data_IF_075921864157
#
_entry.id   IF_075921864157
#
_cell.length_a   1.000
_cell.length_b   1.000
_cell.length_c   1.000
_cell.angle_alpha   90.00
_cell.angle_beta   90.00
_cell.angle_gamma   90.00
#
_symmetry.space_group_name_H-M   'P 1'
#
loop_
_entity.id
_entity.type
_entity.pdbx_description
1 polymer ?
#
# COMPACT_ATOMS: atom_id res chain seq x y z
N UNK A 1 21.48 66.76 57.92
CA UNK A 1 21.70 66.92 59.32
C UNK A 1 22.78 68.19 59.11
N UNK A 2 22.05 69.47 59.66
CA UNK A 2 23.42 70.23 60.04
C UNK A 2 23.75 70.28 61.71
N UNK A 3 25.08 70.73 61.97
CA UNK A 3 25.89 71.04 63.03
C UNK A 3 26.89 71.99 62.19
N UNK A 4 26.09 73.47 62.28
CA UNK A 4 27.32 74.27 63.02
C UNK A 4 27.48 74.44 64.64
N UNK A 5 29.19 74.67 64.62
CA UNK A 5 29.30 74.87 65.91
C UNK A 5 29.75 76.66 65.62
N UNK A 6 29.66 77.42 66.60
CA UNK A 6 30.10 78.97 66.44
C UNK A 6 30.77 79.37 67.39
N UNK A 7 31.69 80.42 67.28
CA UNK A 7 32.20 81.60 68.59
C UNK A 7 32.93 80.53 69.27
N UNK A 8 33.95 81.15 70.08
CA UNK A 8 34.54 82.27 70.60
C UNK A 8 36.16 83.18 70.60
N UNK A 9 35.68 84.44 70.07
CA UNK A 9 36.79 85.70 69.91
C UNK A 9 37.12 85.42 71.41
N UNK A 10 38.56 85.90 71.71
CA UNK A 10 39.32 86.20 73.08
C UNK A 10 40.86 87.02 72.56
N UNK A 11 40.48 88.63 72.29
CA UNK A 11 41.16 89.39 72.40
C UNK A 11 42.17 89.51 73.48
N UNK A 12 43.54 89.29 73.50
CA UNK A 12 44.23 90.08 74.89
C UNK A 12 45.60 90.30 73.63
N UNK A 13 45.37 91.91 73.50
CA UNK A 13 46.71 92.39 73.26
C UNK A 13 47.49 93.11 74.14
N UNK A 14 48.94 91.99 74.53
CA UNK A 14 49.81 92.72 75.08
C UNK A 14 51.01 93.09 75.00
N UNK A 15 51.46 93.89 74.13
CA UNK A 15 53.01 95.08 73.99
C UNK A 15 53.94 93.43 73.71
N UNK A 16 54.37 93.80 72.28
CA UNK A 16 55.79 93.71 71.69
C UNK A 16 56.91 93.47 72.49
N UNK A 17 57.73 92.48 72.14
CA UNK A 17 58.71 92.19 71.55
C UNK A 17 59.19 91.94 70.50
N UNK A 18 59.85 92.57 69.59
CA UNK A 18 60.53 92.76 68.21
C UNK A 18 61.36 91.51 68.41
N UNK A 19 61.17 90.30 67.78
CA UNK A 19 61.92 89.20 67.65
C UNK A 19 62.26 89.26 66.04
N UNK A 20 63.07 89.97 64.93
CA UNK A 20 63.40 89.63 64.25
C UNK A 20 63.55 88.38 63.54
N UNK A 21 63.15 87.91 62.02
CA UNK A 21 62.99 86.66 61.77
C UNK A 21 64.49 86.40 62.04
N UNK A 22 64.69 85.73 62.55
CA UNK A 22 66.43 85.13 62.96
C UNK A 22 66.62 84.47 61.55
N UNK A 23 67.74 84.94 61.05
CA UNK A 23 68.34 83.85 59.88
C UNK A 23 68.93 82.98 60.26
N UNK A 24 68.43 81.59 60.20
CA UNK A 24 68.72 80.38 60.51
C UNK A 24 70.19 80.24 60.05
N UNK A 25 70.80 79.75 60.79
CA UNK A 25 72.24 79.49 61.03
C UNK A 25 72.39 78.63 59.45
N UNK A 26 73.54 78.76 58.78
CA UNK A 26 73.66 77.62 57.25
C UNK A 26 73.64 76.27 57.93
N UNK A 27 73.93 75.71 59.20
CA UNK A 27 74.35 74.69 59.88
C UNK A 27 73.01 74.08 59.80
N UNK A 28 71.98 74.53 60.32
CA UNK A 28 70.48 74.70 60.54
C UNK A 28 69.68 74.11 59.62
N UNK A 29 69.66 74.77 58.73
CA UNK A 29 69.07 74.81 56.87
C UNK A 29 69.75 73.52 56.74
N UNK A 30 70.89 73.65 56.53
CA UNK A 30 71.82 72.56 56.27
C UNK A 30 71.23 71.27 56.79
N UNK A 31 70.92 70.98 58.54
CA UNK A 31 70.33 69.76 58.69
C UNK A 31 69.10 69.74 59.07
N UNK A 32 68.32 70.74 58.88
CA UNK A 32 66.59 70.53 57.99
C UNK A 32 66.35 69.90 56.68
N UNK A 33 67.83 70.36 55.74
CA UNK A 33 67.47 69.42 54.35
C UNK A 33 68.22 68.20 54.49
N UNK A 34 68.84 68.07 55.01
CA UNK A 34 69.38 66.74 55.89
C UNK A 34 68.11 65.55 56.69
N UNK A 35 67.24 66.21 57.41
CA UNK A 35 66.55 65.70 57.75
C UNK A 35 65.30 65.25 56.67
N UNK A 36 64.68 66.31 56.07
CA UNK A 36 63.77 65.99 54.55
C UNK A 36 64.53 65.01 53.74
N UNK A 37 65.47 65.10 53.81
CA UNK A 37 66.53 64.01 52.25
C UNK A 37 66.49 62.73 52.92
N UNK A 38 66.45 62.51 54.51
CA UNK A 38 65.69 61.55 54.97
C UNK A 38 64.62 61.07 55.28
N UNK A 39 63.97 61.65 55.01
CA UNK A 39 62.32 61.39 55.07
C UNK A 39 61.52 61.25 53.87
N UNK A 40 62.07 61.82 52.73
CA UNK A 40 62.10 61.32 51.55
C UNK A 40 62.81 60.23 50.55
N UNK A 41 63.73 59.60 51.77
CA UNK A 41 64.29 58.32 51.39
C UNK A 41 63.66 57.26 52.09
N UNK A 42 63.25 57.24 53.34
CA UNK A 42 62.02 56.55 53.59
C UNK A 42 61.07 56.15 53.19
N UNK A 43 60.81 57.59 52.79
CA UNK A 43 58.86 57.60 51.85
C UNK A 43 59.65 56.62 50.91
N UNK A 44 60.42 56.47 49.89
CA UNK A 44 61.26 55.82 48.80
C UNK A 44 61.12 54.80 48.86
N UNK A 45 61.72 53.71 49.85
CA UNK A 45 61.66 52.71 50.30
C UNK A 45 60.76 52.13 50.47
N UNK A 46 59.54 52.66 51.21
CA UNK A 46 58.54 52.55 51.47
C UNK A 46 57.52 52.17 50.41
N UNK A 47 57.86 53.08 49.02
CA UNK A 47 57.11 52.91 48.28
C UNK A 47 57.81 51.85 47.35
N UNK A 48 58.70 51.62 46.83
CA UNK A 48 59.76 50.50 46.30
C UNK A 48 59.05 48.79 47.47
N UNK A 49 58.74 48.82 48.82
CA UNK A 49 58.35 47.61 49.01
C UNK A 49 57.00 47.37 49.09
N UNK A 50 55.81 48.39 48.58
CA UNK A 50 54.79 48.40 48.04
C UNK A 50 54.96 48.23 46.62
N UNK A 51 55.35 48.82 46.03
CA UNK A 51 55.32 48.15 44.43
C UNK A 51 55.99 47.09 44.67
N UNK A 52 56.76 46.06 45.12
CA UNK A 52 57.52 44.89 45.35
C UNK A 52 56.12 43.83 45.87
N UNK A 53 55.16 44.32 46.87
CA UNK A 53 54.57 43.49 47.52
C UNK A 53 53.26 43.47 45.84
N UNK A 54 52.79 44.64 45.35
CA UNK A 54 51.96 44.45 44.47
C UNK A 54 52.14 43.79 43.32
N UNK A 55 53.91 43.53 42.69
CA UNK A 55 53.96 42.86 41.80
C UNK A 55 54.09 41.59 42.38
N UNK A 56 54.19 41.00 43.31
CA UNK A 56 54.04 39.40 43.70
C UNK A 56 52.57 39.13 44.21
N UNK A 57 52.01 40.12 44.49
CA UNK A 57 50.02 39.74 44.38
C UNK A 57 49.95 39.54 43.09
N UNK A 58 50.12 40.56 41.88
CA UNK A 58 49.94 40.47 40.61
C UNK A 58 50.06 39.09 39.59
N UNK A 59 51.63 38.56 40.10
CA UNK A 59 51.70 37.63 40.02
C UNK A 59 51.09 36.29 40.30
N UNK A 60 50.44 36.36 41.28
CA UNK A 60 49.64 35.53 42.24
C UNK A 60 48.25 34.90 41.46
N UNK A 61 47.84 36.39 41.42
CA UNK A 61 46.34 36.77 40.49
C UNK A 61 46.41 36.35 38.82
N UNK A 62 47.69 36.52 38.00
CA UNK A 62 47.87 36.00 36.82
C UNK A 62 47.70 34.61 37.06
N UNK A 63 48.95 33.93 37.90
CA UNK A 63 48.80 32.11 37.90
C UNK A 63 47.23 31.92 38.14
N UNK A 64 46.56 32.61 39.09
CA UNK A 64 45.16 32.26 39.36
C UNK A 64 43.92 31.78 38.31
N UNK A 65 44.49 33.34 37.40
CA UNK A 65 43.58 33.32 35.97
C UNK A 65 44.38 32.30 34.76
N UNK A 66 45.38 32.34 34.85
CA UNK A 66 45.39 31.10 34.20
C UNK A 66 45.43 29.54 34.37
N UNK A 67 45.01 29.70 35.43
CA UNK A 67 44.80 27.65 35.82
C UNK A 67 43.02 28.13 36.00
N UNK A 68 42.44 29.17 35.86
CA UNK A 68 41.01 28.91 35.81
C UNK A 68 40.69 29.17 34.16
N UNK A 69 41.50 29.75 33.55
CA UNK A 69 41.31 29.53 31.81
C UNK A 69 41.07 28.35 31.34
N UNK A 70 42.58 27.68 31.61
CA UNK A 70 42.99 26.10 31.17
C UNK A 70 41.88 25.21 32.19
N UNK A 71 41.10 25.18 33.27
CA UNK A 71 40.40 24.24 33.68
C UNK A 71 39.03 24.85 32.64
N UNK A 72 38.67 25.68 32.72
CA UNK A 72 37.19 26.39 31.53
C UNK A 72 38.00 25.51 30.33
N UNK A 73 38.97 25.36 29.68
CA UNK A 73 39.16 25.08 28.68
C UNK A 73 38.77 23.74 28.57
N UNK A 74 39.11 23.02 29.52
CA UNK A 74 39.64 21.29 29.49
C UNK A 74 37.88 21.26 30.05
N UNK A 75 37.40 21.98 30.27
CA UNK A 75 35.79 21.47 30.47
C UNK A 75 34.70 21.62 29.34
N UNK A 76 35.74 22.88 28.29
CA UNK A 76 34.73 22.93 27.83
C UNK A 76 34.70 22.02 26.25
N UNK A 77 36.22 21.07 26.37
CA UNK A 77 36.40 20.09 25.64
C UNK A 77 35.73 18.92 25.69
N UNK A 78 36.43 19.04 26.93
CA UNK A 78 35.20 17.76 27.48
C UNK A 78 33.31 17.17 27.26
N UNK A 79 32.97 18.47 26.86
CA UNK A 79 31.74 18.71 27.04
C UNK A 79 31.14 18.43 25.84
N UNK A 80 32.23 19.27 24.47
CA UNK A 80 32.25 19.04 22.97
C UNK A 80 32.55 17.63 22.95
N UNK A 81 33.32 17.20 23.44
CA UNK A 81 33.62 15.76 22.65
C UNK A 81 32.63 14.64 23.15
N UNK A 82 31.52 14.95 24.53
CA UNK A 82 30.59 14.53 24.91
C UNK A 82 29.52 14.69 24.06
N UNK A 83 29.55 15.89 23.35
CA UNK A 83 28.13 16.54 22.48
C UNK A 83 28.67 15.92 21.01
N UNK A 84 29.67 15.60 20.45
CA UNK A 84 30.28 15.17 19.19
C UNK A 84 29.85 13.25 19.37
N UNK A 85 29.84 12.78 20.08
CA UNK A 85 29.32 11.22 20.23
C UNK A 85 28.04 11.41 20.31
N UNK A 86 27.57 11.88 20.98
CA UNK A 86 25.97 12.17 21.48
C UNK A 86 25.30 12.30 19.42
N UNK A 87 25.71 13.39 18.44
CA UNK A 87 25.47 13.45 17.79
C UNK A 87 26.08 11.91 16.60
N UNK A 88 27.36 11.84 16.68
CA UNK A 88 27.19 10.69 15.65
C UNK A 88 26.54 9.57 15.60
N UNK A 89 26.44 8.70 17.38
CA UNK A 89 25.46 8.23 17.97
C UNK A 89 23.89 8.21 17.31
N UNK A 90 23.68 9.67 17.40
CA UNK A 90 22.17 10.16 16.95
C UNK A 90 22.33 9.63 14.94
N UNK A 91 23.26 10.63 14.38
CA UNK A 91 23.05 10.39 13.14
C UNK A 91 23.36 8.63 12.12
N UNK A 92 23.92 7.49 13.03
CA UNK A 92 24.00 6.32 13.32
C UNK A 92 22.66 5.54 12.79
N UNK A 93 21.87 6.19 14.17
CA UNK A 93 20.59 5.96 14.05
C UNK A 93 19.55 6.33 13.48
N UNK A 94 20.12 7.69 12.97
CA UNK A 94 19.27 7.72 11.82
C UNK A 94 19.39 7.14 10.94
N UNK A 95 20.50 6.99 9.93
CA UNK A 95 20.91 6.32 8.75
C UNK A 95 20.58 5.00 8.91
N UNK A 96 20.05 3.90 10.00
CA UNK A 96 19.70 2.85 10.28
C UNK A 96 18.06 2.75 9.96
N UNK A 97 17.52 4.29 10.48
CA UNK A 97 15.92 4.28 10.78
C UNK A 97 16.13 4.70 8.75
N UNK A 98 16.39 5.35 7.79
CA UNK A 98 16.23 5.69 6.59
C UNK A 98 16.68 4.47 6.00
N UNK A 99 17.42 3.49 6.15
CA UNK A 99 17.43 2.04 5.55
C UNK A 99 16.44 1.28 5.70
N UNK A 100 15.46 1.46 6.76
CA UNK A 100 14.60 0.82 6.81
C UNK A 100 13.25 1.17 6.76
N UNK A 101 13.14 2.95 6.25
CA UNK A 101 11.77 3.44 5.86
C UNK A 101 11.97 2.93 3.99
N UNK A 102 13.65 3.12 3.53
CA UNK A 102 13.80 2.37 1.95
C UNK A 102 13.28 1.12 2.17
N UNK A 103 13.39 -0.10 2.54
CA UNK A 103 13.05 -1.27 2.86
C UNK A 103 11.65 -1.28 2.91
N UNK A 104 10.87 -0.55 3.79
CA UNK A 104 9.36 -0.16 3.68
C UNK A 104 8.62 0.25 2.29
N UNK A 105 9.40 1.28 1.85
CA UNK A 105 8.87 1.88 0.31
C UNK A 105 9.28 0.81 -0.32
N UNK A 106 10.50 0.36 -0.44
CA UNK A 106 10.08 -1.05 -1.91
C UNK A 106 9.27 -1.93 -1.54
N UNK A 107 8.93 -2.66 0.04
CA UNK A 107 8.00 -3.83 -0.60
C UNK A 107 6.42 -3.49 -0.37
N UNK A 108 6.19 -2.04 -0.04
CA UNK A 108 4.85 -1.31 -0.60
C UNK A 108 4.79 -1.11 -2.15
N UNK A 109 5.46 -0.31 -2.38
CA UNK A 109 5.89 -0.63 -4.11
C UNK A 109 5.68 -2.00 -4.58
N UNK A 110 6.06 -3.00 -4.11
CA UNK A 110 5.60 -4.55 -4.73
C UNK A 110 4.59 -4.62 -4.55
N UNK A 111 4.12 -4.53 -3.17
CA UNK A 111 2.57 -5.09 -2.62
C UNK A 111 1.41 -4.01 -3.43
N UNK A 112 1.46 -2.85 -4.08
CA UNK A 112 1.02 -2.41 -4.74
C UNK A 112 0.99 -2.98 -6.52
N UNK A 113 1.97 -2.99 -6.54
CA UNK A 113 1.88 -3.75 -8.11
C UNK A 113 1.39 -5.08 -8.34
N UNK A 114 1.77 -6.07 -7.24
CA UNK A 114 0.89 -7.15 -7.37
C UNK A 114 -1.15 -6.97 -6.93
N UNK A 115 -1.01 -6.00 -6.03
CA UNK A 115 -2.71 -5.59 -5.63
C UNK A 115 -3.59 -5.16 -7.11
N UNK A 116 -2.30 -4.28 -8.12
CA UNK A 116 -2.64 -3.67 -9.62
C UNK A 116 -2.46 -4.83 -10.48
N UNK A 117 -2.18 -5.94 -10.59
CA UNK A 117 -1.68 -6.86 -11.12
C UNK A 117 -2.85 -8.17 -10.60
N UNK A 118 -3.05 -8.02 -9.21
CA UNK A 118 -4.94 -9.07 -8.75
C UNK A 118 -5.89 -8.26 -9.15
N UNK A 119 -5.90 -6.89 -9.14
CA UNK A 119 -6.74 -6.23 -9.53
C UNK A 119 -7.44 -6.39 -10.74
N UNK A 120 -6.13 -6.40 -12.10
CA UNK A 120 -6.49 -6.76 -13.17
C UNK A 120 -7.36 -8.11 -13.85
N UNK A 121 -6.51 -9.14 -13.08
CA UNK A 121 -6.99 -10.44 -13.48
C UNK A 121 -7.87 -10.66 -13.21
N UNK A 122 -8.96 -10.29 -11.70
CA UNK A 122 -10.26 -10.27 -11.53
C UNK A 122 -11.20 -9.39 -12.00
N UNK A 123 -10.73 -8.13 -12.68
CA UNK A 123 -11.73 -7.63 -13.85
C UNK A 123 -11.94 -8.53 -15.03
N UNK A 124 -10.50 -9.48 -15.41
CA UNK A 124 -10.64 -9.92 -17.00
C UNK A 124 -11.92 -11.73 -16.47
N UNK A 125 -11.30 -11.99 -15.04
CA UNK A 125 -11.90 -12.92 -14.83
C UNK A 125 -13.45 -12.51 -14.54
N UNK A 126 -13.55 -11.75 -14.23
CA UNK A 126 -15.17 -11.13 -14.61
C UNK A 126 -15.86 -10.73 -15.99
N UNK A 127 -15.18 -10.45 -16.54
CA UNK A 127 -15.30 -10.16 -17.95
C UNK A 127 -15.67 -11.83 -18.54
N UNK A 128 -14.80 -12.45 -18.86
CA UNK A 128 -14.89 -13.83 -19.11
C UNK A 128 -16.00 -14.56 -18.97
N UNK A 129 -16.35 -14.48 -17.20
CA UNK A 129 -17.37 -15.09 -16.86
C UNK A 129 -18.67 -14.41 -17.26
N UNK A 130 -18.85 -13.37 -17.13
CA UNK A 130 -20.09 -12.43 -17.91
C UNK A 130 -20.17 -13.31 -19.45
N UNK A 131 -19.10 -13.22 -20.38
CA UNK A 131 -19.11 -13.33 -21.68
C UNK A 131 -19.58 -15.04 -21.98
N UNK A 132 -19.21 -16.30 -20.70
CA UNK A 132 -19.71 -17.04 -20.25
C UNK A 132 -21.24 -17.45 -20.39
N UNK A 133 -21.38 -16.66 -19.04
CA UNK A 133 -23.05 -16.35 -18.97
C UNK A 133 -23.95 -16.09 -20.08
N UNK A 134 -23.46 -15.44 -21.25
CA UNK A 134 -24.04 -14.99 -22.33
C UNK A 134 -24.13 -16.29 -23.46
N UNK A 135 -23.15 -16.49 -23.25
CA UNK A 135 -23.09 -17.82 -24.32
C UNK A 135 -24.19 -18.51 -23.52
N UNK A 136 -23.37 -19.31 -22.41
CA UNK A 136 -25.08 -20.51 -22.01
C UNK A 136 -26.35 -19.47 -22.40
N UNK A 137 -26.61 -18.04 -21.88
CA UNK A 137 -28.41 -17.89 -22.14
C UNK A 137 -28.48 -17.81 -23.56
N UNK A 138 -27.38 -17.54 -24.61
CA UNK A 138 -28.04 -18.15 -25.86
C UNK A 138 -28.03 -19.78 -26.57
N UNK A 139 -27.36 -20.55 -26.01
CA UNK A 139 -27.56 -22.27 -26.05
C UNK A 139 -28.73 -22.27 -25.52
N UNK A 140 -28.98 -21.58 -24.54
CA UNK A 140 -30.37 -21.92 -23.56
C UNK A 140 -31.61 -21.82 -24.51
N UNK A 141 -31.58 -20.71 -25.64
CA UNK A 141 -32.92 -20.12 -26.59
C UNK A 141 -32.38 -21.02 -27.77
N UNK A 142 -31.54 -21.61 -28.20
CA UNK A 142 -31.47 -22.53 -28.84
C UNK A 142 -31.69 -23.89 -29.11
N UNK A 143 -31.60 -24.46 -27.50
CA UNK A 143 -32.11 -25.48 -27.29
C UNK A 143 -33.82 -25.50 -26.93
N UNK A 144 -34.39 -24.31 -26.20
CA UNK A 144 -35.56 -24.17 -26.46
C UNK A 144 -36.07 -24.04 -28.17
N UNK A 145 -35.57 -23.12 -28.77
CA UNK A 145 -36.34 -23.54 -30.38
C UNK A 145 -35.89 -25.32 -31.17
N UNK A 146 -34.86 -25.93 -30.71
CA UNK A 146 -34.88 -27.14 -30.98
C UNK A 146 -35.98 -28.09 -30.25
N UNK A 147 -36.68 -28.04 -29.07
CA UNK A 147 -37.53 -28.66 -28.13
C UNK A 147 -38.42 -28.59 -29.26
N UNK A 148 -39.13 -27.39 -29.41
CA UNK A 148 -40.22 -27.08 -30.26
C UNK A 148 -40.58 -27.65 -31.89
N UNK A 149 -39.59 -27.62 -32.44
CA UNK A 149 -39.36 -27.99 -33.90
C UNK A 149 -39.08 -29.68 -33.66
N UNK A 150 -38.75 -30.50 -32.63
CA UNK A 150 -38.78 -31.90 -32.03
C UNK A 150 -40.69 -32.10 -31.87
N UNK A 151 -41.03 -31.39 -31.45
CA UNK A 151 -42.39 -31.40 -31.11
C UNK A 151 -43.25 -31.43 -32.40
N UNK A 152 -42.94 -30.38 -33.45
CA UNK A 152 -43.69 -30.40 -34.72
C UNK A 152 -43.36 -31.84 -35.83
N UNK A 153 -41.86 -32.18 -34.93
CA UNK A 153 -41.40 -33.37 -35.53
C UNK A 153 -42.09 -34.68 -35.17
N UNK A 154 -42.75 -34.44 -34.33
CA UNK A 154 -43.37 -35.68 -33.65
C UNK A 154 -44.85 -35.73 -34.07
N UNK A 155 -45.47 -34.53 -34.46
CA UNK A 155 -46.74 -34.41 -34.65
C UNK A 155 -47.11 -34.92 -36.03
N UNK A 156 -46.11 -34.78 -36.89
CA UNK A 156 -45.96 -34.78 -38.47
C UNK A 156 -45.91 -36.46 -38.70
N UNK A 157 -44.61 -37.03 -37.71
CA UNK A 157 -44.23 -38.33 -37.66
C UNK A 157 -46.01 -39.02 -37.27
N UNK A 158 -46.84 -38.97 -36.25
CA UNK A 158 -48.04 -39.57 -36.00
C UNK A 158 -49.06 -39.29 -37.28
N UNK A 159 -49.20 -38.00 -37.93
CA UNK A 159 -49.93 -38.08 -39.45
C UNK A 159 -49.61 -39.04 -40.19
N UNK A 160 -48.43 -38.97 -40.60
CA UNK A 160 -47.53 -40.04 -41.61
C UNK A 160 -47.94 -41.28 -41.18
N UNK A 161 -47.83 -41.55 -39.58
CA UNK A 161 -48.51 -43.08 -39.28
C UNK A 161 -49.38 -43.32 -39.95
N UNK A 162 -50.72 -42.20 -39.64
CA UNK A 162 -51.94 -42.41 -39.54
C UNK A 162 -52.66 -42.72 -41.35
N UNK A 163 -51.92 -42.09 -42.18
CA UNK A 163 -52.00 -41.99 -43.57
C UNK A 163 -51.50 -43.57 -43.76
N UNK A 164 -50.00 -44.01 -43.49
CA UNK A 164 -50.08 -45.27 -43.90
C UNK A 164 -50.71 -46.46 -43.66
N UNK A 165 -51.01 -46.24 -42.44
CA UNK A 165 -52.39 -47.20 -41.98
C UNK A 165 -53.39 -46.87 -42.72
N UNK A 166 -53.87 -45.58 -43.14
CA UNK A 166 -55.18 -45.46 -44.28
C UNK A 166 -54.85 -46.15 -45.75
N UNK A 167 -53.41 -46.06 -45.97
CA UNK A 167 -53.15 -46.37 -47.34
C UNK A 167 -53.39 -47.98 -47.63
N UNK A 168 -52.54 -48.15 -46.60
CA UNK A 168 -52.50 -49.68 -46.24
C UNK A 168 -53.66 -50.56 -46.20
N UNK A 169 -54.75 -50.02 -45.48
CA UNK A 169 -56.29 -50.76 -45.44
C UNK A 169 -57.37 -49.96 -46.95
N UNK A 170 -56.29 -48.78 -47.32
CA UNK A 170 -57.20 -48.99 -48.88
C UNK A 170 -56.83 -49.78 -49.81
N UNK A 171 -55.81 -50.40 -49.93
CA UNK A 171 -54.82 -50.69 -50.76
C UNK A 171 -55.12 -52.39 -50.74
N UNK A 172 -55.91 -52.97 -50.25
CA UNK A 172 -56.10 -54.53 -50.54
C UNK A 172 -56.97 -53.94 -52.08
N UNK A 173 -55.59 -54.35 -53.27
CA UNK A 173 -56.07 -54.35 -54.65
C UNK A 173 -56.73 -55.91 -54.59
N UNK A 174 -57.35 -56.90 -53.73
CA UNK A 174 -57.91 -57.60 -54.25
C UNK A 174 -59.32 -57.93 -52.91
N UNK A 175 -60.05 -59.12 -54.13
CA UNK A 175 -61.66 -59.04 -52.99
C UNK A 175 -61.40 -60.38 -52.82
N UNK A 176 -61.81 -60.86 -51.53
CA UNK A 176 -62.03 -61.96 -50.98
C UNK A 176 -63.56 -62.24 -51.68
N UNK A 177 -62.97 -63.71 -52.44
CA UNK A 177 -63.91 -64.60 -53.30
C UNK A 177 -63.99 -66.10 -51.97
N UNK A 178 -65.17 -66.66 -51.43
CA UNK A 178 -65.13 -67.56 -51.21
C UNK A 178 -65.84 -68.55 -52.12
N UNK A 179 -65.11 -69.67 -51.85
CA UNK A 179 -64.91 -70.55 -53.34
C UNK A 179 -66.14 -72.08 -53.26
N UNK A 180 -67.27 -71.96 -53.77
CA UNK A 180 -68.61 -73.06 -53.78
C UNK A 180 -68.15 -74.09 -54.65
N UNK A 181 -69.11 -74.77 -54.18
CA UNK A 181 -69.29 -76.22 -54.88
C UNK A 181 -69.21 -76.09 -56.21
N UNK A 182 -68.30 -76.56 -56.87
CA UNK A 182 -68.62 -76.58 -58.29
C UNK A 182 -68.15 -75.19 -59.16
N UNK A 183 -66.91 -74.88 -57.77
CA UNK A 183 -66.19 -73.51 -58.80
C UNK A 183 -64.51 -74.26 -59.45
N UNK A 184 -64.00 -73.91 -60.07
CA UNK A 184 -62.71 -74.29 -60.64
C UNK A 184 -61.79 -72.67 -60.27
N UNK A 185 -60.63 -72.20 -60.57
CA UNK A 185 -59.75 -71.23 -60.52
C UNK A 185 -60.13 -70.59 -61.88
N UNK A 186 -60.07 -71.12 -62.94
CA UNK A 186 -60.31 -71.57 -64.32
C UNK A 186 -61.73 -70.35 -64.33
N UNK A 187 -62.89 -70.74 -63.75
CA UNK A 187 -64.00 -70.34 -63.94
C UNK A 187 -64.03 -69.38 -63.33
N UNK A 188 -63.16 -68.95 -61.69
CA UNK A 188 -63.06 -67.95 -60.75
C UNK A 188 -62.56 -66.59 -61.64
N UNK A 189 -61.01 -67.12 -62.15
CA UNK A 189 -60.03 -66.19 -62.71
C UNK A 189 -61.18 -65.33 -63.91
N UNK A 190 -61.72 -66.45 -65.22
CA UNK A 190 -62.25 -65.64 -65.97
C UNK A 190 -63.46 -64.92 -65.38
N UNK A 191 -64.42 -65.19 -64.95
CA UNK A 191 -65.40 -64.14 -64.03
C UNK A 191 -64.98 -63.00 -63.63
N UNK A 192 -63.50 -62.47 -63.14
CA UNK A 192 -63.31 -61.70 -62.26
C UNK A 192 -62.13 -61.19 -63.50
N UNK A 193 -62.30 -61.33 -64.44
CA UNK A 193 -61.58 -60.86 -65.72
C UNK A 193 -59.40 -60.60 -65.63
N UNK A 194 -59.11 -62.17 -64.25
CA UNK A 194 -57.71 -61.70 -63.75
C UNK A 194 -57.43 -63.40 -64.38
N UNK A 195 -55.93 -63.92 -64.72
CA UNK A 195 -55.28 -64.88 -64.95
C UNK A 195 -55.32 -65.90 -63.61
N UNK A 196 -55.07 -66.95 -64.20
CA UNK A 196 -55.21 -67.81 -63.21
C UNK A 196 -53.99 -68.19 -61.96
N UNK A 197 -52.62 -67.90 -62.95
CA UNK A 197 -51.31 -67.70 -62.20
C UNK A 197 -51.50 -66.43 -61.41
N UNK A 198 -51.84 -65.11 -61.80
CA UNK A 198 -52.24 -64.05 -60.67
C UNK A 198 -52.94 -64.47 -59.52
N UNK A 199 -54.40 -65.45 -59.24
CA UNK A 199 -54.84 -65.81 -58.14
C UNK A 199 -54.40 -66.63 -57.43
N UNK A 200 -53.10 -67.42 -57.80
CA UNK A 200 -52.31 -68.41 -57.40
C UNK A 200 -51.03 -67.79 -56.67
N UNK A 201 -50.13 -67.03 -57.50
CA UNK A 201 -49.23 -66.22 -56.72
C UNK A 201 -49.74 -64.87 -55.70
N UNK A 202 -51.21 -64.37 -55.67
CA UNK A 202 -51.98 -63.38 -54.59
C UNK A 202 -52.39 -64.45 -53.80
N UNK A 203 -52.36 -66.01 -53.49
CA UNK A 203 -52.70 -66.73 -52.26
C UNK A 203 -51.90 -67.87 -52.16
N UNK A 204 -50.78 -68.05 -52.46
CA UNK A 204 -49.65 -68.38 -52.45
C UNK A 204 -49.82 -69.79 -52.87
N UNK A 205 -50.58 -70.12 -53.93
CA UNK A 205 -50.38 -72.08 -54.46
C UNK A 205 -50.28 -72.33 -55.51
N UNK A 206 -49.61 -73.82 -55.13
CA UNK A 206 -48.67 -74.52 -56.24
C UNK A 206 -49.10 -75.03 -56.95
N UNK A 207 -50.31 -75.70 -57.17
CA UNK A 207 -51.48 -76.17 -58.14
C UNK A 207 -53.15 -75.47 -58.02
N UNK A 208 -53.52 -75.71 -58.84
CA UNK A 208 -55.13 -75.64 -59.55
C UNK A 208 -56.05 -75.88 -58.52
N UNK A 209 -55.59 -76.92 -57.54
CA UNK A 209 -56.74 -77.61 -56.44
C UNK A 209 -57.10 -76.71 -55.35
N UNK A 210 -58.24 -76.10 -55.34
CA UNK A 210 -59.20 -75.38 -54.52
C UNK A 210 -60.21 -75.89 -53.45
N UNK A 211 -60.52 -75.67 -52.34
CA UNK A 211 -61.71 -76.12 -51.61
C UNK A 211 -62.66 -75.56 -51.26
N UNK A 212 -63.67 -76.35 -51.39
CA UNK A 212 -65.37 -75.15 -51.35
C UNK A 212 -64.97 -74.65 -49.85
N UNK A 213 -65.25 -73.55 -49.64
CA UNK A 213 -65.41 -72.66 -48.34
C UNK A 213 -63.89 -72.24 -48.26
N UNK A 214 -63.08 -72.49 -48.97
CA UNK A 214 -61.58 -71.37 -49.11
C UNK A 214 -62.07 -70.07 -49.00
N UNK A 215 -61.34 -69.47 -48.76
CA UNK A 215 -61.28 -67.71 -49.29
C UNK A 215 -59.99 -67.57 -49.88
N UNK A 216 -59.96 -67.30 -50.93
CA UNK A 216 -59.19 -66.57 -52.34
C UNK A 216 -59.30 -65.03 -52.38
N UNK A 217 -58.03 -64.42 -52.13
CA UNK A 217 -57.80 -63.19 -52.27
C UNK A 217 -57.35 -63.48 -54.07
N UNK A 218 -58.69 -62.44 -54.50
CA UNK A 218 -58.92 -62.41 -55.96
C UNK A 218 -58.11 -60.92 -56.28
N UNK A 219 -57.18 -60.66 -57.53
CA UNK A 219 -56.75 -59.06 -57.64
C UNK A 219 -58.09 -58.51 -57.95
N UNK A 220 -58.22 -57.12 -57.87
CA UNK A 220 -59.15 -56.44 -58.22
C UNK A 220 -58.38 -55.75 -60.04
#
# INVERSE_FOLDING_TARGET
MKTTKIFSIAILAISLSACSPMKSSPKEEKHQLELTLHELQTNLDDLRHDINCFHTEMQIVDGKVKHQEDATQNLKQQHLEKLQLKIENLTKLFSEMENKISLFETKSHSLNSNFSTLSNHANETTLALTQHKDKINELEKIILKQNSRLEDIAKVKTTLEDIVKTIKSNSSNYVIYKVRAKDSLEKIAKINNVTVDSIKHLNDLDNDLIVVGQKLKIPK
#
